data_IF_829120004081
#
_entry.id   IF_829120004081
#
_cell.length_a   1.000
_cell.length_b   1.000
_cell.length_c   1.000
_cell.angle_alpha   90.00
_cell.angle_beta   90.00
_cell.angle_gamma   90.00
#
_symmetry.space_group_name_H-M   'P 1'
#
loop_
_entity.id
_entity.type
_entity.pdbx_description
1 polymer ?
#
# COMPACT_ATOMS: atom_id res chain seq x y z
N UNK A 1 24.77 -3.77 -26.14
CA UNK A 1 25.42 -2.01 -24.57
C UNK A 1 26.36 -1.79 -24.62
N UNK A 2 26.55 -0.37 -25.33
CA UNK A 2 27.70 0.32 -24.91
C UNK A 2 27.89 0.97 -23.64
N UNK A 3 29.23 0.88 -23.11
CA UNK A 3 28.83 1.57 -21.53
C UNK A 3 30.39 2.55 -21.96
N UNK A 4 30.02 3.79 -21.39
CA UNK A 4 31.15 4.36 -20.83
C UNK A 4 31.75 4.45 -19.51
N UNK A 5 32.76 4.95 -19.52
CA UNK A 5 33.65 4.53 -17.85
C UNK A 5 33.93 6.31 -17.77
N UNK A 6 33.39 6.59 -16.41
CA UNK A 6 33.49 8.01 -16.00
C UNK A 6 34.12 7.39 -14.79
N UNK A 7 35.34 8.20 -14.69
CA UNK A 7 36.31 7.72 -13.32
C UNK A 7 37.13 6.40 -12.88
N UNK A 8 37.10 6.04 -11.74
CA UNK A 8 37.68 4.97 -11.50
C UNK A 8 36.43 3.94 -10.87
N UNK A 9 35.28 4.65 -10.58
CA UNK A 9 33.99 4.10 -10.18
C UNK A 9 32.61 4.31 -10.58
N UNK A 10 32.74 4.91 -11.74
CA UNK A 10 31.17 5.16 -12.37
C UNK A 10 31.22 4.59 -13.92
N UNK A 11 30.39 3.20 -13.70
CA UNK A 11 30.09 2.60 -15.30
C UNK A 11 28.72 3.44 -15.56
N UNK A 12 28.40 3.88 -16.10
CA UNK A 12 27.12 4.50 -17.19
C UNK A 12 26.50 3.52 -18.37
N UNK A 13 25.75 2.74 -18.12
CA UNK A 13 25.26 1.95 -19.18
C UNK A 13 24.08 2.57 -20.00
N UNK A 14 24.44 2.49 -21.35
CA UNK A 14 23.86 3.20 -22.62
C UNK A 14 22.67 2.03 -22.92
N UNK A 15 21.44 2.08 -23.09
CA UNK A 15 20.39 1.53 -24.25
C UNK A 15 20.42 1.82 -25.25
N UNK A 16 21.31 1.92 -25.97
CA UNK A 16 21.02 1.90 -27.81
C UNK A 16 20.04 1.02 -28.28
N UNK A 17 18.71 1.45 -28.25
CA UNK A 17 17.53 1.20 -29.06
C UNK A 17 17.69 2.22 -29.69
N UNK A 18 18.28 1.26 -30.78
CA UNK A 18 17.89 1.98 -32.41
C UNK A 18 16.95 0.79 -32.82
N UNK A 19 15.30 1.56 -33.00
CA UNK A 19 14.18 1.06 -33.96
C UNK A 19 14.76 0.76 -35.21
N UNK A 20 15.73 -0.18 -36.14
CA UNK A 20 15.22 0.02 -37.81
C UNK A 20 14.12 -0.50 -38.36
N UNK A 21 13.47 0.56 -38.47
CA UNK A 21 12.27 0.91 -38.76
C UNK A 21 12.28 -0.01 -40.61
N UNK A 22 12.47 -1.10 -40.93
CA UNK A 22 11.77 -1.74 -42.04
C UNK A 22 10.19 -1.74 -42.67
N UNK A 23 9.70 -1.20 -43.53
CA UNK A 23 8.36 -0.32 -43.66
C UNK A 23 7.84 -2.05 -43.85
N UNK A 24 7.24 -2.82 -43.46
CA UNK A 24 6.28 -3.68 -43.76
C UNK A 24 4.57 -3.49 -43.57
N UNK A 25 4.00 -2.59 -45.04
CA UNK A 25 2.90 -2.63 -45.31
C UNK A 25 2.33 -4.14 -45.09
N UNK A 26 1.25 -4.67 -43.98
CA UNK A 26 0.22 -5.28 -44.60
C UNK A 26 -0.86 -5.25 -43.60
N UNK A 27 -2.18 -4.93 -43.71
CA UNK A 27 -3.09 -4.73 -42.68
C UNK A 27 -3.73 -6.09 -42.69
N UNK A 28 -3.47 -6.11 -40.92
CA UNK A 28 -4.43 -7.28 -39.85
C UNK A 28 -4.89 -6.33 -38.96
N UNK A 29 -5.78 -6.13 -39.13
CA UNK A 29 -6.34 -5.42 -37.91
C UNK A 29 -6.92 -6.53 -36.55
N UNK A 30 -5.61 -6.32 -35.54
CA UNK A 30 -5.90 -7.29 -34.63
C UNK A 30 -6.05 -6.18 -34.19
N UNK A 31 -7.59 -5.96 -32.93
CA UNK A 31 -7.58 -5.06 -32.32
C UNK A 31 -7.08 -5.45 -30.94
N UNK A 32 -5.91 -5.82 -30.50
CA UNK A 32 -5.59 -5.62 -29.07
C UNK A 32 -5.96 -4.49 -28.22
N UNK A 33 -6.91 -4.68 -27.98
CA UNK A 33 -7.83 -4.11 -26.90
C UNK A 33 -6.71 -4.28 -25.39
N UNK A 34 -5.25 -3.91 -25.63
CA UNK A 34 -4.55 -3.90 -24.19
C UNK A 34 -5.42 -2.60 -23.16
N UNK A 35 -6.18 -3.46 -23.01
CA UNK A 35 -7.09 -2.76 -20.90
C UNK A 35 -5.80 -2.26 -20.49
N UNK A 36 -5.42 -1.19 -20.71
CA UNK A 36 -4.58 -0.62 -19.53
C UNK A 36 -5.29 0.02 -18.72
N UNK A 37 -5.13 -1.66 -17.55
CA UNK A 37 -5.77 -1.49 -16.09
C UNK A 37 -5.11 -0.68 -15.18
N UNK A 38 -5.06 0.89 -15.46
CA UNK A 38 -4.74 1.66 -14.46
C UNK A 38 -5.31 1.65 -13.48
N UNK A 39 -4.60 1.08 -12.16
CA UNK A 39 -4.47 0.51 -11.18
C UNK A 39 -4.50 2.49 -9.93
N UNK A 40 -6.05 2.11 -9.57
CA UNK A 40 -6.98 3.49 -8.83
C UNK A 40 -5.34 3.78 -7.95
N UNK A 41 -5.22 5.26 -7.83
CA UNK A 41 -4.64 5.40 -6.70
C UNK A 41 -5.45 5.53 -5.10
N UNK A 42 -4.75 5.47 -3.55
CA UNK A 42 -5.11 5.23 -2.82
C UNK A 42 -6.18 6.63 -2.71
N UNK A 43 -6.03 8.17 -3.29
CA UNK A 43 -6.49 8.76 -3.27
C UNK A 43 -7.81 8.82 -4.00
N UNK A 44 -7.54 8.30 -4.98
CA UNK A 44 -8.57 7.99 -5.79
C UNK A 44 -9.87 7.41 -5.65
N UNK A 45 -9.28 6.18 -4.78
CA UNK A 45 -10.25 5.05 -4.15
C UNK A 45 -11.05 5.82 -3.30
N UNK A 46 -10.02 6.57 -2.60
CA UNK A 46 -11.25 7.26 -0.88
C UNK A 46 -11.76 8.47 -2.06
N UNK A 47 -11.59 8.99 -2.55
CA UNK A 47 -12.26 10.19 -3.14
C UNK A 47 -13.93 9.46 -3.82
N UNK A 48 -13.82 8.49 -4.36
CA UNK A 48 -15.16 8.11 -5.11
C UNK A 48 -15.86 6.73 -4.38
N UNK A 49 -15.24 6.69 -2.60
CA UNK A 49 -16.18 5.94 -1.48
C UNK A 49 -17.16 6.92 -1.06
N UNK A 50 -18.03 6.31 -0.43
CA UNK A 50 -19.33 6.57 0.10
C UNK A 50 -18.94 7.25 1.28
N UNK A 51 -19.52 8.21 1.86
CA UNK A 51 -19.81 9.14 3.03
C UNK A 51 -19.26 8.47 4.22
N UNK A 52 -20.09 7.42 4.28
CA UNK A 52 -19.91 6.57 5.89
C UNK A 52 -18.51 5.51 5.93
N UNK A 53 -17.97 5.42 4.46
CA UNK A 53 -16.90 4.58 4.31
C UNK A 53 -15.28 6.35 4.62
N UNK A 54 -15.76 7.19 4.16
CA UNK A 54 -15.07 8.22 4.53
C UNK A 54 -15.08 8.75 5.56
N UNK A 55 -15.96 8.17 6.61
CA UNK A 55 -16.19 9.03 7.76
C UNK A 55 -15.50 7.95 8.81
N UNK A 56 -15.41 6.65 8.71
CA UNK A 56 -14.43 5.57 9.50
C UNK A 56 -13.27 5.74 8.61
N UNK A 57 -12.77 6.21 8.05
CA UNK A 57 -11.50 6.37 7.52
C UNK A 57 -10.68 7.49 7.94
N UNK A 58 -11.33 8.32 8.15
CA UNK A 58 -11.19 9.83 8.47
C UNK A 58 -10.57 9.25 10.41
N UNK A 59 -12.21 8.55 10.89
CA UNK A 59 -12.09 8.65 12.04
C UNK A 59 -10.25 7.59 12.40
N UNK A 60 -10.14 6.80 11.88
CA UNK A 60 -9.02 5.66 12.00
C UNK A 60 -8.06 6.36 11.28
N UNK A 61 -7.45 7.24 10.70
CA UNK A 61 -6.79 8.46 10.55
C UNK A 61 -6.10 9.02 12.03
N UNK A 62 -7.40 10.04 12.39
CA UNK A 62 -7.07 10.58 13.66
C UNK A 62 -7.07 9.98 14.68
N UNK A 63 -7.45 8.63 14.99
CA UNK A 63 -7.01 7.49 15.79
C UNK A 63 -5.66 7.53 16.49
N UNK A 64 -4.90 7.25 15.08
CA UNK A 64 -3.39 6.47 14.45
C UNK A 64 -3.07 8.05 15.10
N UNK A 65 -3.02 9.43 14.55
CA UNK A 65 -2.71 10.13 14.72
C UNK A 65 -2.64 10.98 16.45
N UNK A 66 -4.06 10.83 16.83
CA UNK A 66 -3.57 10.70 18.61
C UNK A 66 -2.91 10.13 19.46
N UNK A 67 -2.21 8.61 18.78
CA UNK A 67 -1.53 8.12 19.59
C UNK A 67 -0.25 8.63 19.88
N UNK A 68 0.52 9.64 18.93
CA UNK A 68 1.60 10.47 19.27
C UNK A 68 2.02 11.32 17.96
N UNK A 69 2.79 12.52 18.34
CA UNK A 69 2.82 13.47 17.67
C UNK A 69 4.31 12.78 16.68
N UNK A 70 4.43 11.46 16.89
CA UNK A 70 6.16 10.97 16.32
C UNK A 70 5.63 10.12 15.24
N UNK A 71 4.50 9.86 14.85
CA UNK A 71 3.60 9.48 13.98
C UNK A 71 3.52 10.29 12.97
N UNK A 72 4.34 10.10 11.70
CA UNK A 72 4.67 10.61 10.35
C UNK A 72 3.36 10.57 9.68
N UNK A 73 2.31 10.90 9.04
CA UNK A 73 1.67 10.58 7.63
C UNK A 73 2.73 10.21 6.54
N UNK A 74 2.37 9.28 5.75
CA UNK A 74 3.00 9.54 4.13
C UNK A 74 2.28 8.97 3.05
N UNK A 75 1.64 9.71 2.57
CA UNK A 75 0.92 9.25 1.29
C UNK A 75 1.47 8.54 0.01
N UNK A 76 1.65 7.47 -0.16
CA UNK A 76 1.90 6.77 -1.38
C UNK A 76 0.96 6.33 -2.14
N UNK A 77 0.86 5.62 -3.65
CA UNK A 77 0.29 5.96 -4.78
C UNK A 77 -1.30 5.19 -4.08
N UNK A 78 -0.46 4.02 -3.69
CA UNK A 78 -1.27 2.88 -3.34
C UNK A 78 -2.08 2.46 -2.11
N UNK A 79 -1.55 3.32 -1.06
CA UNK A 79 -1.66 2.82 0.77
C UNK A 79 -1.39 4.76 1.29
N UNK A 80 -1.59 4.94 2.65
CA UNK A 80 -0.96 6.07 3.34
C UNK A 80 -0.13 4.84 4.23
N UNK A 81 0.72 5.07 4.11
CA UNK A 81 2.13 4.74 5.51
C UNK A 81 1.63 6.03 7.05
N UNK A 82 1.79 5.05 7.86
CA UNK A 82 1.95 5.99 9.61
C UNK A 82 3.64 5.40 9.81
N UNK A 83 4.29 6.71 10.09
CA UNK A 83 5.93 6.27 9.83
C UNK A 83 6.42 7.02 11.35
N UNK A 84 7.20 6.16 12.37
CA UNK A 84 8.29 6.79 13.14
C UNK A 84 10.04 6.29 12.54
N UNK A 85 10.40 5.58 12.90
CA UNK A 85 12.18 5.57 12.63
C UNK A 85 11.27 4.87 11.16
N UNK A 86 10.28 3.49 11.26
CA UNK A 86 10.22 2.80 10.24
C UNK A 86 8.49 2.57 9.98
N UNK A 87 7.64 2.17 9.00
CA UNK A 87 6.40 2.05 9.17
C UNK A 87 5.53 1.09 10.33
N UNK A 88 4.80 2.12 11.08
CA UNK A 88 3.91 0.94 11.93
C UNK A 88 2.88 0.60 11.25
N UNK A 89 1.75 1.71 10.55
CA UNK A 89 1.14 1.30 10.12
C UNK A 89 1.00 1.13 8.65
N UNK A 90 0.14 0.58 7.85
CA UNK A 90 0.22 1.03 6.70
C UNK A 90 -1.39 0.62 6.02
N UNK A 91 -2.35 1.94 5.62
CA UNK A 91 -3.59 1.95 5.40
C UNK A 91 -3.94 1.74 3.65
N UNK A 92 -4.31 0.15 2.89
CA UNK A 92 -5.22 -0.01 2.14
C UNK A 92 -6.52 0.43 1.81
N UNK A 93 -6.64 0.84 0.77
CA UNK A 93 -8.78 0.74 0.32
C UNK A 93 -8.40 -0.13 -0.51
N UNK A 94 -9.29 -1.39 -0.02
CA UNK A 94 -9.54 -2.45 -0.55
C UNK A 94 -11.24 -2.91 -0.92
N UNK A 95 -11.80 -2.86 -2.22
CA UNK A 95 -13.05 -3.59 -2.23
C UNK A 95 -14.25 -3.25 -0.79
N UNK A 96 -14.00 -1.79 -0.87
CA UNK A 96 -14.90 -0.82 0.32
C UNK A 96 -14.73 -1.48 1.64
N UNK A 97 -13.78 -2.21 1.48
CA UNK A 97 -12.72 -2.10 3.24
C UNK A 97 -11.97 -1.40 3.20
N UNK A 98 -11.08 -0.90 4.57
CA UNK A 98 -9.71 -0.66 5.03
C UNK A 98 -9.06 -1.32 5.48
N UNK A 99 -8.05 -2.10 5.05
CA UNK A 99 -6.63 -2.90 5.15
C UNK A 99 -5.99 -2.23 5.84
N UNK A 100 -5.77 -2.29 6.98
CA UNK A 100 -4.85 -1.83 8.03
C UNK A 100 -3.82 -2.94 8.17
N UNK A 101 -2.63 -2.60 7.74
CA UNK A 101 -1.29 -3.25 8.37
C UNK A 101 -0.25 -2.73 9.29
N UNK A 102 0.22 -3.60 10.52
CA UNK A 102 0.65 -3.36 11.52
C UNK A 102 1.56 -4.09 11.69
N UNK A 103 2.92 -3.06 11.92
CA UNK A 103 3.88 -3.95 13.07
C UNK A 103 3.42 -4.65 14.27
N UNK A 104 3.22 -5.84 14.30
CA UNK A 104 2.83 -6.94 15.19
C UNK A 104 2.51 -7.90 14.75
N UNK A 105 3.16 -9.47 15.71
CA UNK A 105 3.82 -10.17 15.79
C UNK A 105 1.88 -11.03 15.44
N UNK A 106 1.75 -11.75 14.69
CA UNK A 106 0.03 -12.35 14.48
C UNK A 106 0.55 -13.58 15.57
N UNK A 107 1.53 -14.04 15.86
CA UNK A 107 1.63 -15.29 16.63
C UNK A 107 1.10 -14.66 17.98
N UNK A 108 1.06 -13.60 18.43
CA UNK A 108 0.86 -12.80 19.73
C UNK A 108 -1.16 -12.37 19.61
N UNK A 109 -1.46 -12.79 18.70
CA UNK A 109 -2.34 -12.12 18.47
C UNK A 109 -3.62 -13.43 18.45
N UNK A 110 -4.58 -13.26 18.87
CA UNK A 110 -6.08 -14.42 18.47
C UNK A 110 -6.50 -13.87 17.07
N UNK A 111 -6.03 -14.70 16.12
CA UNK A 111 -6.62 -14.42 14.30
C UNK A 111 -8.19 -14.58 14.38
N UNK A 112 -9.18 -14.08 14.18
CA UNK A 112 -10.56 -13.87 13.78
C UNK A 112 -10.62 -13.80 12.47
N UNK A 113 -11.31 -15.07 11.75
CA UNK A 113 -11.42 -14.66 10.53
C UNK A 113 -12.45 -13.82 9.70
N UNK A 114 -12.23 -13.39 8.55
CA UNK A 114 -12.44 -11.96 8.02
C UNK A 114 -12.25 -10.36 8.95
N UNK A 115 -11.71 -10.61 9.88
CA UNK A 115 -11.23 -9.28 10.90
C UNK A 115 -9.68 -9.60 10.40
N UNK A 116 -9.05 -10.19 11.07
CA UNK A 116 -7.79 -10.23 11.81
C UNK A 116 -7.18 -11.26 10.35
N UNK A 117 -5.90 -11.16 9.90
CA UNK A 117 -5.12 -12.04 9.13
C UNK A 117 -3.23 -12.33 9.21
N UNK A 118 -2.57 -12.86 9.03
CA UNK A 118 -1.43 -13.52 9.09
C UNK A 118 -1.20 -13.17 7.98
N UNK A 119 0.08 -12.25 7.44
CA UNK A 119 0.35 -11.65 6.21
C UNK A 119 1.80 -11.66 5.95
N UNK A 120 2.76 -12.75 6.93
CA UNK A 120 3.94 -13.28 6.66
C UNK A 120 4.09 -14.04 5.16
N UNK A 121 4.74 -13.94 4.45
CA UNK A 121 4.71 -14.79 3.35
C UNK A 121 3.62 -14.62 1.84
N UNK A 122 2.78 -13.55 2.33
CA UNK A 122 2.19 -12.68 1.60
C UNK A 122 2.55 -11.70 0.76
N UNK A 123 2.85 -11.24 -0.51
CA UNK A 123 2.73 -9.91 -1.35
C UNK A 123 1.37 -9.31 -0.84
N UNK A 124 1.81 -8.33 -0.58
CA UNK A 124 1.30 -6.83 -0.12
C UNK A 124 2.34 -5.87 -0.19
N UNK A 125 1.06 -4.36 -0.34
CA UNK A 125 1.75 -2.99 -0.03
C UNK A 125 2.07 -2.47 1.52
N UNK A 126 3.03 -1.79 1.15
CA UNK A 126 3.22 -1.51 3.04
C UNK A 126 4.00 -2.56 3.61
N UNK A 127 4.33 -2.00 4.75
CA UNK A 127 4.56 -2.97 5.84
C UNK A 127 4.05 -3.66 6.69
N UNK A 128 4.12 -4.63 7.84
CA UNK A 128 3.25 -4.92 8.94
C UNK A 128 3.26 -6.66 8.13
N UNK A 129 3.12 -6.80 9.14
CA UNK A 129 2.73 -8.96 9.37
C UNK A 129 1.28 -9.73 9.94
N UNK A 130 0.44 -8.38 10.65
CA UNK A 130 -0.67 -8.50 11.07
C UNK A 130 -1.58 -7.05 9.73
N UNK A 131 -2.76 -7.99 9.35
CA UNK A 131 -3.39 -7.33 8.15
C UNK A 131 -4.74 -7.45 9.33
N UNK A 132 -5.45 -6.28 9.55
CA UNK A 132 -6.86 -5.97 10.16
C UNK A 132 -7.97 -5.45 9.11
N UNK A 133 -8.75 -6.02 9.16
CA UNK A 133 -9.82 -6.13 7.80
C UNK A 133 -10.99 -5.01 8.50
N UNK A 134 -11.13 -3.58 8.43
CA UNK A 134 -12.19 -2.76 8.80
C UNK A 134 -13.28 -2.38 8.12
N UNK A 135 -14.37 -2.62 7.87
CA UNK A 135 -15.97 -2.46 6.97
C UNK A 135 -16.93 -1.83 7.56
N UNK A 136 -16.62 -2.08 9.53
CA UNK A 136 -18.24 -1.36 9.98
C UNK A 136 -17.60 -0.58 11.16
N UNK A 137 -17.84 0.29 12.22
CA UNK A 137 -17.26 0.99 13.19
C UNK A 137 -17.38 0.17 14.50
N UNK A 138 -18.11 -0.82 13.87
CA UNK A 138 -17.37 -2.13 15.21
C UNK A 138 -16.15 -3.04 15.06
N UNK A 139 -15.94 -3.12 14.05
CA UNK A 139 -14.04 -3.75 13.43
C UNK A 139 -13.43 -2.69 14.18
N UNK A 140 -13.30 -1.31 13.76
CA UNK A 140 -12.78 0.03 13.88
C UNK A 140 -12.41 -0.17 15.86
N UNK A 141 -13.61 -0.25 16.53
CA UNK A 141 -13.47 -0.20 18.19
C UNK A 141 -12.81 -1.57 18.25
N UNK A 142 -12.54 -2.78 17.70
CA UNK A 142 -11.94 -3.91 18.08
C UNK A 142 -10.28 -3.64 17.35
N UNK A 143 -10.73 -3.18 16.92
CA UNK A 143 -9.15 -2.94 15.94
C UNK A 143 -8.12 -1.76 16.46
N UNK A 144 -8.85 -1.04 17.80
CA UNK A 144 -8.40 -0.16 18.56
C UNK A 144 -7.10 -0.51 19.67
N UNK A 145 -7.90 -1.62 19.82
CA UNK A 145 -6.69 -2.45 21.26
C UNK A 145 -5.54 -2.96 20.05
N UNK A 146 -5.82 -3.30 19.22
CA UNK A 146 -4.38 -3.82 18.27
C UNK A 146 -3.13 -2.74 17.87
N UNK A 147 -4.21 -1.73 17.67
CA UNK A 147 -3.19 -0.40 17.06
C UNK A 147 -2.55 0.12 18.22
N UNK A 148 -2.95 0.21 19.58
CA UNK A 148 -2.43 0.76 20.74
C UNK A 148 -1.38 0.07 21.00
N UNK A 149 -1.37 -1.96 20.55
CA UNK A 149 -0.44 -2.54 21.16
C UNK A 149 0.92 -2.43 20.21
N UNK A 150 0.62 -2.51 18.75
CA UNK A 150 1.30 -2.29 17.77
C UNK A 150 2.17 -1.06 18.56
N UNK A 151 1.23 0.00 18.37
CA UNK A 151 2.09 1.27 18.37
C UNK A 151 3.33 1.31 19.77
N UNK A 152 2.55 0.78 20.66
CA UNK A 152 3.41 0.52 22.19
C UNK A 152 4.73 -0.58 22.29
N UNK A 153 4.26 -1.15 21.21
CA UNK A 153 5.52 -2.55 21.20
C UNK A 153 6.47 -1.57 19.90
N UNK A 154 6.77 -0.78 19.54
CA UNK A 154 7.60 0.19 18.97
C UNK A 154 7.93 1.27 19.43
N UNK A 155 7.88 1.49 20.79
CA UNK A 155 8.18 2.67 21.72
C UNK A 155 10.06 1.73 22.16
#
# INVERSE_FOLDING_TARGET
VKYRKYGDDLLLFEHLNTPVAKPVTETSTISTTSSTYTQKTHLEKLSSASSHFKTLYTALCDYIESLGDDLVPNQLKLYLAYKKVQNIFCIEIYNKQILLRMKLDPDTVELEEGFTRDTRGIGHYGTGELEVSIKTAEDFQKAKKLIDRAYQETL
#
